data_IF_544448233006
#
_entry.id   IF_544448233006
#
_cell.length_a   1.000
_cell.length_b   1.000
_cell.length_c   1.000
_cell.angle_alpha   90.00
_cell.angle_beta   90.00
_cell.angle_gamma   90.00
#
_symmetry.space_group_name_H-M   'P 1'
#
loop_
_entity.id
_entity.type
_entity.pdbx_description
1 polymer ?
#
# COMPACT_ATOMS: atom_id res chain seq x y z
N UNK A 1 24.61 0.95 1.32
CA UNK A 1 24.96 2.63 1.66
C UNK A 1 25.07 3.41 -0.07
N UNK A 2 25.95 2.59 -0.73
CA UNK A 2 25.84 2.91 -2.53
C UNK A 2 24.26 3.17 -3.18
N UNK A 3 23.29 1.77 -3.08
CA UNK A 3 22.48 1.92 -3.37
C UNK A 3 21.46 2.92 -3.19
N UNK A 4 21.77 3.43 -2.21
CA UNK A 4 20.42 4.55 -1.07
C UNK A 4 20.91 6.27 -2.11
N UNK A 5 22.47 6.44 -2.21
CA UNK A 5 23.10 7.04 -2.94
C UNK A 5 22.73 7.56 -4.16
N UNK A 6 22.23 6.11 -4.70
CA UNK A 6 22.26 6.11 -5.85
C UNK A 6 20.99 6.22 -6.07
N UNK A 7 19.87 5.92 -5.68
CA UNK A 7 18.21 6.44 -5.79
C UNK A 7 18.02 7.91 -5.08
N UNK A 8 19.02 8.08 -4.22
CA UNK A 8 18.67 9.66 -4.35
C UNK A 8 19.25 11.00 -4.89
N UNK A 9 20.23 10.28 -5.58
CA UNK A 9 21.17 11.62 -6.20
C UNK A 9 20.89 11.51 -7.84
N UNK A 10 20.26 10.02 -8.14
CA UNK A 10 20.50 10.02 -9.96
C UNK A 10 18.60 9.79 -10.62
N UNK A 11 18.74 10.66 -10.92
CA UNK A 11 17.08 11.18 -11.39
C UNK A 11 17.06 9.72 -12.66
N UNK A 12 18.24 9.19 -13.16
CA UNK A 12 17.72 8.40 -14.19
C UNK A 12 17.44 6.91 -13.77
N UNK A 13 17.73 6.60 -12.06
CA UNK A 13 17.39 5.44 -11.69
C UNK A 13 15.60 5.39 -11.27
N UNK A 14 15.03 5.52 -12.00
CA UNK A 14 13.73 5.31 -12.20
C UNK A 14 13.07 4.07 -11.43
N UNK A 15 13.52 2.70 -11.71
CA UNK A 15 13.34 1.88 -11.49
C UNK A 15 14.40 0.79 -11.50
N UNK A 16 13.95 -0.06 -10.14
CA UNK A 16 15.11 -1.24 -9.86
C UNK A 16 14.62 -2.54 -11.16
N UNK A 17 16.17 -2.86 -11.66
CA UNK A 17 16.31 -3.79 -12.61
C UNK A 17 15.75 -5.31 -12.07
N UNK A 18 15.18 -5.98 -12.70
CA UNK A 18 14.49 -7.19 -12.66
C UNK A 18 15.49 -8.40 -11.89
N UNK A 19 16.89 -8.47 -12.23
CA UNK A 19 18.01 -9.27 -12.19
C UNK A 19 18.44 -8.80 -10.37
N UNK A 20 18.41 -7.37 -10.34
CA UNK A 20 18.25 -6.74 -8.83
C UNK A 20 17.53 -6.99 -8.09
N UNK A 21 16.23 -6.84 -8.38
CA UNK A 21 15.22 -7.70 -7.51
C UNK A 21 15.22 -8.80 -6.82
N UNK A 22 15.76 -9.55 -7.96
CA UNK A 22 16.04 -11.30 -7.64
C UNK A 22 16.86 -11.41 -6.35
N UNK A 23 18.12 -10.86 -7.19
CA UNK A 23 19.27 -10.95 -5.92
C UNK A 23 19.14 -10.05 -4.47
N UNK A 24 18.83 -8.91 -4.98
CA UNK A 24 18.28 -8.20 -3.44
C UNK A 24 17.22 -8.94 -2.44
N UNK A 25 16.31 -9.96 -2.93
CA UNK A 25 15.05 -10.63 -2.72
C UNK A 25 15.75 -12.14 -1.52
N UNK A 26 16.90 -12.50 -1.73
CA UNK A 26 17.36 -13.33 -1.48
C UNK A 26 18.55 -12.78 -0.36
N UNK A 27 18.62 -11.87 0.11
CA UNK A 27 19.62 -10.91 0.67
C UNK A 27 18.63 -10.87 2.31
N UNK A 28 19.07 -11.93 3.00
CA UNK A 28 17.44 -11.54 4.18
C UNK A 28 18.39 -10.18 5.28
N UNK A 29 19.60 -9.99 5.09
CA UNK A 29 20.10 -8.79 6.13
C UNK A 29 19.26 -7.27 5.51
N UNK A 30 19.05 -7.72 4.29
CA UNK A 30 18.46 -6.17 3.62
C UNK A 30 17.62 -5.38 4.46
N UNK A 31 16.54 -5.45 4.86
CA UNK A 31 15.82 -5.22 5.45
C UNK A 31 16.10 -4.51 7.17
N UNK A 32 16.76 -5.13 7.74
CA UNK A 32 17.33 -4.60 8.81
C UNK A 32 18.82 -3.75 8.60
N UNK A 33 19.49 -3.82 7.31
CA UNK A 33 20.24 -2.80 6.96
C UNK A 33 19.67 -1.39 6.76
N UNK A 34 18.56 -1.41 5.75
CA UNK A 34 17.73 -0.51 5.79
C UNK A 34 17.49 0.23 6.67
N UNK A 35 16.57 -0.11 7.47
CA UNK A 35 16.49 -0.10 9.51
C UNK A 35 17.25 0.64 10.14
N UNK A 36 18.49 -0.39 10.13
CA UNK A 36 20.11 0.58 10.86
C UNK A 36 20.15 1.84 10.33
N UNK A 37 20.07 1.97 8.73
CA UNK A 37 20.56 3.37 8.09
C UNK A 37 19.67 4.33 7.87
N UNK A 38 18.22 3.96 7.72
CA UNK A 38 17.43 5.07 8.37
C UNK A 38 17.43 5.58 9.93
N UNK A 39 17.80 4.59 10.79
CA UNK A 39 17.88 4.93 12.65
C UNK A 39 18.99 6.07 12.27
N UNK A 40 20.18 5.56 11.36
CA UNK A 40 21.46 6.89 11.93
C UNK A 40 20.81 7.77 10.47
N UNK A 41 19.65 8.34 10.38
CA UNK A 41 19.30 9.77 9.80
C UNK A 41 19.83 9.49 8.28
N UNK A 42 19.65 8.30 7.45
CA UNK A 42 19.53 7.95 6.01
C UNK A 42 18.38 8.02 5.20
N UNK A 43 18.56 8.90 4.21
CA UNK A 43 16.98 8.84 4.08
C UNK A 43 17.05 7.82 2.54
N UNK A 44 16.14 6.63 3.28
CA UNK A 44 16.05 5.57 2.59
C UNK A 44 14.91 5.39 1.67
N UNK A 45 14.00 6.36 1.68
CA UNK A 45 12.28 6.53 1.26
C UNK A 45 12.67 6.29 -0.58
N UNK A 46 13.56 6.83 -0.81
CA UNK A 46 13.75 6.99 -2.68
C UNK A 46 13.84 5.40 -3.00
N UNK A 47 14.95 5.26 -2.32
CA UNK A 47 15.06 3.68 -2.64
C UNK A 47 14.32 2.48 -2.48
N UNK A 48 13.57 2.74 -1.13
CA UNK A 48 12.76 1.88 -0.59
C UNK A 48 10.92 1.74 -1.62
N UNK A 49 11.10 2.82 -2.12
CA UNK A 49 9.68 3.31 -2.73
C UNK A 49 10.00 2.44 -4.31
N UNK A 50 11.16 2.27 -4.82
CA UNK A 50 11.08 1.56 -6.04
C UNK A 50 11.66 0.13 -5.56
N UNK A 51 11.86 0.04 -5.10
CA UNK A 51 11.90 -1.35 -4.13
C UNK A 51 11.10 -2.19 -4.20
N UNK A 52 9.83 -1.24 -3.95
CA UNK A 52 8.63 -1.96 -2.64
C UNK A 52 7.66 -2.09 -4.74
N UNK A 53 8.01 -0.91 -5.05
CA UNK A 53 7.28 -1.25 -6.29
C UNK A 53 7.45 -2.44 -7.80
N UNK A 54 8.79 -2.31 -7.67
CA UNK A 54 9.15 -3.31 -8.39
C UNK A 54 9.07 -4.90 -8.06
N UNK A 55 9.46 -4.67 -6.65
CA UNK A 55 8.98 -6.11 -6.12
C UNK A 55 7.19 -6.26 -6.35
N UNK A 56 6.46 -5.61 -5.45
CA UNK A 56 5.46 -5.81 -6.15
C UNK A 56 4.60 -5.66 -7.87
N UNK A 57 5.48 -5.34 -8.51
CA UNK A 57 5.33 -5.79 -9.64
C UNK A 57 5.85 -7.27 -10.34
N UNK A 58 6.92 -7.38 -9.81
CA UNK A 58 7.77 -9.11 -10.12
C UNK A 58 6.55 -10.26 -9.02
N UNK A 59 6.16 -9.88 -8.39
CA UNK A 59 5.11 -10.51 -7.82
C UNK A 59 3.82 -11.04 -8.39
N UNK A 60 3.69 -9.84 -8.87
CA UNK A 60 2.03 -9.72 -9.79
C UNK A 60 2.37 -10.30 -10.77
N UNK A 61 3.69 -10.64 -11.71
CA UNK A 61 3.36 -10.29 -12.70
C UNK A 61 4.41 -11.88 -13.03
N UNK A 62 5.26 -12.10 -12.32
CA UNK A 62 5.86 -13.40 -12.35
C UNK A 62 5.84 -14.32 -10.95
N UNK A 63 4.77 -14.16 -10.35
CA UNK A 63 4.64 -14.69 -9.23
C UNK A 63 5.78 -15.08 -7.79
N UNK A 64 6.58 -13.99 -8.02
CA UNK A 64 8.40 -14.31 -7.83
C UNK A 64 7.91 -14.48 -5.65
N UNK A 65 7.69 -15.28 -5.55
CA UNK A 65 7.54 -15.34 -3.69
C UNK A 65 8.89 -14.98 -3.00
N UNK A 66 9.85 -14.50 -3.13
CA UNK A 66 10.94 -13.99 -2.78
C UNK A 66 11.02 -12.27 -2.84
N UNK A 67 10.22 -12.28 -3.87
CA UNK A 67 10.00 -10.53 -3.70
C UNK A 67 8.60 -10.35 -2.71
N UNK A 68 7.55 -11.19 -2.54
CA UNK A 68 6.55 -11.30 -1.48
C UNK A 68 6.88 -11.27 -0.23
N UNK A 69 8.26 -11.62 -0.06
CA UNK A 69 8.91 -12.23 2.01
C UNK A 69 9.29 -10.72 1.73
N UNK A 70 10.14 -10.61 0.60
CA UNK A 70 11.11 -9.17 1.29
C UNK A 70 10.45 -8.03 1.34
N UNK A 71 9.32 -7.96 0.22
CA UNK A 71 8.02 -6.73 1.14
C UNK A 71 7.36 -6.46 2.33
N UNK A 72 7.21 -7.57 2.56
CA UNK A 72 6.50 -8.16 3.70
C UNK A 72 7.89 -7.98 4.89
N UNK A 73 9.35 -8.40 4.91
CA UNK A 73 10.27 -7.79 5.63
C UNK A 73 10.31 -6.68 5.96
N UNK A 74 10.29 -5.82 5.07
CA UNK A 74 10.50 -4.36 4.61
C UNK A 74 9.70 -3.90 5.37
N UNK A 75 8.64 -4.11 4.75
CA UNK A 75 7.10 -2.80 6.10
C UNK A 75 7.00 -3.73 7.09
N UNK A 76 7.61 -5.22 7.45
CA UNK A 76 8.03 -5.36 9.14
C UNK A 76 8.98 -4.49 9.99
N UNK A 77 10.23 -4.47 9.21
CA UNK A 77 11.41 -4.35 9.87
C UNK A 77 11.16 -2.51 9.91
N UNK A 78 10.64 -2.06 8.48
CA UNK A 78 11.29 -0.52 8.66
C UNK A 78 9.99 0.04 8.82
N UNK A 79 10.63 1.31 10.00
CA UNK A 79 9.51 2.41 10.83
C UNK A 79 10.10 3.31 9.64
N UNK A 80 8.29 3.37 9.35
CA UNK A 80 8.16 4.78 8.42
C UNK A 80 8.12 5.92 9.04
N UNK A 81 7.88 7.12 8.83
CA UNK A 81 7.29 8.44 8.80
C UNK A 81 5.57 8.47 8.35
N UNK A 82 5.24 9.41 8.98
CA UNK A 82 3.68 9.27 8.34
C UNK A 82 3.59 10.00 6.69
N UNK A 83 4.30 10.79 6.75
CA UNK A 83 4.41 11.07 5.06
C UNK A 83 5.11 10.41 4.02
N UNK A 84 6.05 9.16 4.97
CA UNK A 84 6.25 7.82 3.78
C UNK A 84 5.40 6.74 3.82
N UNK A 85 4.07 6.89 4.28
CA UNK A 85 4.01 5.43 4.34
C UNK A 85 2.84 6.04 2.97
N UNK A 86 1.86 6.93 2.89
CA UNK A 86 1.57 7.36 1.46
C UNK A 86 2.22 6.95 0.17
N UNK A 87 3.26 6.89 0.28
CA UNK A 87 4.59 7.01 -0.94
C UNK A 87 4.61 5.10 -1.12
N UNK A 88 4.60 4.81 0.08
CA UNK A 88 4.27 3.05 0.30
C UNK A 88 3.38 2.44 -0.11
N UNK A 89 2.12 3.22 0.28
CA UNK A 89 0.97 2.59 -0.44
C UNK A 89 0.52 3.10 -1.84
N UNK A 90 0.86 3.97 -2.12
CA UNK A 90 1.05 4.80 -3.43
C UNK A 90 1.54 3.92 -4.55
N UNK A 91 2.69 3.05 -4.33
CA UNK A 91 3.77 2.52 -4.94
C UNK A 91 3.49 1.09 -4.92
N UNK A 92 2.20 0.32 -4.05
CA UNK A 92 2.00 -1.28 -4.10
C UNK A 92 1.14 -0.57 -4.91
N UNK A 93 -0.12 -0.01 -4.89
CA UNK A 93 -1.32 0.50 -5.66
C UNK A 93 -0.78 0.72 -7.25
N UNK A 94 0.25 1.13 -7.60
CA UNK A 94 0.35 1.74 -8.76
C UNK A 94 1.23 0.47 -9.55
N UNK A 95 1.50 0.00 -8.83
CA UNK A 95 2.25 -1.76 -9.48
C UNK A 95 1.03 -2.34 -10.07
N UNK A 96 -0.27 -2.48 -9.39
CA UNK A 96 -1.06 -3.04 -9.83
C UNK A 96 -1.80 -2.60 -11.25
N UNK A 97 -1.66 -3.42 -11.92
CA UNK A 97 -1.71 -2.58 -14.02
C UNK A 97 -3.35 -3.01 -13.52
N UNK A 98 -4.20 -1.96 -14.07
CA UNK A 98 -5.57 -1.91 -14.02
C UNK A 98 -6.74 -2.84 -14.84
N UNK A 99 -5.86 -3.29 -16.00
CA UNK A 99 -6.60 -4.61 -16.88
C UNK A 99 -5.82 -5.69 -16.58
N UNK A 100 -5.00 -6.39 -15.41
CA UNK A 100 -4.51 -7.83 -14.94
C UNK A 100 -5.74 -8.48 -14.27
N UNK A 101 -6.49 -9.41 -14.17
CA UNK A 101 -6.69 -9.99 -13.24
C UNK A 101 -6.17 -10.76 -12.38
N UNK A 102 -5.59 -10.17 -11.39
CA UNK A 102 -5.11 -11.27 -10.08
C UNK A 102 -5.36 -12.43 -9.94
N UNK A 103 -4.51 -13.07 -9.80
CA UNK A 103 -5.04 -15.00 -8.81
C UNK A 103 -5.60 -14.34 -7.12
N UNK A 104 -5.92 -15.36 -6.78
CA UNK A 104 -6.54 -15.10 -5.83
C UNK A 104 -5.29 -14.86 -4.56
N UNK A 105 -4.38 -15.76 -4.85
CA UNK A 105 -3.23 -15.71 -3.96
C UNK A 105 -2.68 -14.58 -3.86
N UNK A 106 -2.54 -14.17 -5.05
CA UNK A 106 -1.76 -12.51 -5.29
C UNK A 106 -3.01 -11.54 -4.97
N UNK A 107 -4.29 -11.56 -4.88
CA UNK A 107 -5.32 -10.80 -4.40
C UNK A 107 -4.54 -10.92 -2.74
N UNK A 108 -4.70 -11.86 -2.15
CA UNK A 108 -5.06 -12.35 -0.79
C UNK A 108 -3.17 -11.77 -0.34
N UNK A 109 -2.18 -11.37 -1.05
CA UNK A 109 -1.18 -10.74 0.02
C UNK A 109 -1.34 -9.66 -0.73
N UNK A 110 -1.71 -9.19 -1.55
CA UNK A 110 -1.86 -7.66 -1.25
C UNK A 110 -2.78 -6.60 -0.52
N UNK A 111 -3.96 -7.66 -0.35
CA UNK A 111 -4.90 -7.84 1.31
C UNK A 111 -3.84 -7.59 2.29
N UNK A 112 -3.07 -8.52 2.52
CA UNK A 112 -2.19 -8.79 3.46
C UNK A 112 -0.98 -7.41 4.09
N UNK A 113 -0.27 -7.10 2.54
CA UNK A 113 0.46 -5.52 2.90
C UNK A 113 -0.27 -4.37 3.14
N UNK A 114 -1.74 -3.96 2.87
CA UNK A 114 -2.40 -3.30 3.02
C UNK A 114 -2.65 -3.38 4.34
N UNK A 115 -3.18 -3.73 5.00
CA UNK A 115 -3.56 -4.56 5.88
C UNK A 115 -2.49 -4.76 7.15
N UNK A 116 -0.72 -4.60 6.63
CA UNK A 116 0.06 -4.10 7.60
C UNK A 116 0.28 -2.69 7.59
N UNK A 117 0.49 -2.12 6.32
CA UNK A 117 0.16 -0.40 6.65
C UNK A 117 -0.47 0.09 7.41
N UNK A 118 -2.24 -0.57 7.69
CA UNK A 118 -3.18 -0.34 8.47
C UNK A 118 -3.00 -0.31 9.75
N UNK A 119 -2.42 -1.28 9.68
CA UNK A 119 -2.15 -1.66 11.67
C UNK A 119 -1.20 -1.24 11.92
N UNK A 120 -0.15 -0.94 11.36
CA UNK A 120 1.39 -0.36 11.76
C UNK A 120 1.23 1.31 11.81
N UNK A 121 0.28 2.14 10.81
CA UNK A 121 0.19 3.21 10.72
C UNK A 121 -1.24 3.77 10.58
N UNK A 122 -2.53 3.23 11.46
CA UNK A 122 -3.62 3.63 11.12
C UNK A 122 -3.94 5.48 10.62
N UNK A 123 -3.50 6.28 11.52
CA UNK A 123 -3.89 7.76 10.94
C UNK A 123 -3.47 8.30 9.56
N UNK A 124 -1.75 7.81 9.64
CA UNK A 124 -1.35 8.27 8.17
C UNK A 124 -2.01 7.23 6.80
N UNK A 125 -2.30 6.16 6.76
CA UNK A 125 -3.22 5.02 6.10
C UNK A 125 -4.71 5.86 5.93
N UNK A 126 -5.15 6.01 6.95
CA UNK A 126 -6.77 6.48 6.76
C UNK A 126 -6.49 8.23 6.10
N UNK A 127 -5.65 8.83 5.69
CA UNK A 127 -5.71 10.07 5.59
C UNK A 127 -5.61 9.86 3.94
N UNK A 128 -4.41 8.77 3.85
CA UNK A 128 -4.59 8.70 2.40
C UNK A 128 -5.74 7.89 1.67
N UNK A 129 -5.96 7.20 2.31
CA UNK A 129 -7.19 6.12 1.94
C UNK A 129 -8.68 7.16 1.66
N UNK A 130 -8.32 8.33 2.29
CA UNK A 130 -9.62 9.61 2.37
C UNK A 130 -9.54 10.62 0.94
N UNK A 131 -7.77 10.69 0.55
CA UNK A 131 -7.88 11.75 -0.24
C UNK A 131 -7.97 10.62 -1.47
N UNK A 132 -7.48 8.89 -1.76
CA UNK A 132 -7.58 8.55 -2.89
C UNK A 132 -9.00 8.54 -2.87
N UNK A 133 -10.25 8.31 -2.04
CA UNK A 133 -11.49 8.09 -2.21
C UNK A 133 -12.45 8.79 -2.63
N UNK A 134 -11.92 10.37 -2.43
CA UNK A 134 -12.58 12.00 -1.89
C UNK A 134 -11.89 12.32 -3.83
N UNK A 135 -11.19 11.62 -4.25
CA UNK A 135 -10.94 11.99 -5.40
C UNK A 135 -12.20 11.97 -6.55
N UNK A 136 -12.25 12.79 -7.50
CA UNK A 136 -13.55 12.90 -8.26
C UNK A 136 -12.90 13.71 -10.09
N UNK A 137 -12.06 14.13 -10.23
CA UNK A 137 -11.30 14.32 -11.55
C UNK A 137 -10.22 14.34 -11.65
N UNK A 138 -8.95 13.36 -10.82
CA UNK A 138 -7.69 13.29 -11.13
C UNK A 138 -8.07 11.55 -11.63
N UNK A 139 -7.28 11.49 -12.52
CA UNK A 139 -7.53 9.98 -13.60
C UNK A 139 -6.39 8.94 -12.95
N UNK A 140 -5.67 9.30 -12.04
CA UNK A 140 -4.08 8.81 -11.63
C UNK A 140 -5.35 8.54 -10.18
N UNK A 141 -5.66 8.97 -9.78
CA UNK A 141 -6.04 8.24 -7.87
C UNK A 141 -7.75 7.83 -8.22
N UNK A 142 -8.42 7.79 -9.24
CA UNK A 142 -9.47 7.14 -9.73
C UNK A 142 -9.37 5.73 -9.95
N UNK A 143 -7.87 5.35 -10.97
CA UNK A 143 -7.52 4.21 -10.89
C UNK A 143 -6.90 3.66 -9.87
N UNK A 144 -6.60 4.00 -8.94
CA UNK A 144 -6.11 3.84 -7.45
C UNK A 144 -7.27 3.52 -6.57
N UNK A 145 -8.59 4.10 -6.38
CA UNK A 145 -9.63 4.24 -6.23
C UNK A 145 -10.34 2.54 -6.58
N UNK A 146 -10.24 2.47 -7.75
CA UNK A 146 -10.99 1.07 -8.75
C UNK A 146 -9.93 0.07 -7.66
N UNK A 147 -8.85 0.25 -7.81
CA UNK A 147 -7.45 -0.85 -7.36
C UNK A 147 -7.94 -1.02 -5.95
N UNK A 148 -7.88 -0.23 -4.99
CA UNK A 148 -8.06 -0.29 -3.80
C UNK A 148 -9.42 -1.14 -3.15
N UNK A 149 -10.49 -0.42 -4.38
CA UNK A 149 -12.02 -1.35 -3.85
C UNK A 149 -11.74 -2.26 -4.11
N UNK A 150 -11.32 -2.49 -5.14
CA UNK A 150 -10.98 -4.74 -6.00
C UNK A 150 -10.44 -5.14 -4.68
N UNK A 151 -8.89 -4.57 -4.58
CA UNK A 151 -8.56 -5.58 -3.48
C UNK A 151 -8.63 -5.26 -1.91
N UNK A 152 -9.67 -4.76 -2.04
CA UNK A 152 -10.23 -4.93 0.08
C UNK A 152 -11.38 -5.46 -0.59
N UNK A 153 -12.45 -4.99 -1.78
CA UNK A 153 -13.55 -5.77 -1.59
C UNK A 153 -14.05 -7.50 -1.79
N UNK A 154 -12.65 -8.15 -1.95
CA UNK A 154 -12.38 -9.56 -1.83
C UNK A 154 -12.60 -10.07 -0.09
N UNK A 155 -12.25 -8.77 0.83
CA UNK A 155 -12.05 -9.32 2.32
C UNK A 155 -13.23 -9.08 2.91
N UNK A 156 -14.07 -9.90 3.77
CA UNK A 156 -15.17 -9.86 4.26
C UNK A 156 -15.35 -9.11 5.49
N UNK A 157 -14.12 -8.52 5.94
CA UNK A 157 -13.99 -7.30 7.07
C UNK A 157 -13.84 -6.02 6.01
N UNK A 158 -13.77 -5.42 4.92
CA UNK A 158 -13.36 -4.32 4.44
C UNK A 158 -14.87 -3.81 3.25
N UNK A 159 -15.42 -5.13 3.06
CA UNK A 159 -16.97 -5.09 2.27
C UNK A 159 -17.64 -4.36 2.62
N UNK A 160 -18.02 -4.28 4.21
CA UNK A 160 -19.16 -3.25 4.89
C UNK A 160 -18.18 -1.67 5.25
N UNK A 161 -17.24 -1.64 5.66
CA UNK A 161 -16.09 -0.51 5.75
C UNK A 161 -16.23 -0.17 4.29
N UNK A 162 -15.66 -0.15 3.84
CA UNK A 162 -15.59 0.14 2.33
C UNK A 162 -16.56 0.63 1.44
N UNK A 163 -17.87 -0.22 1.19
CA UNK A 163 -19.08 0.18 1.07
C UNK A 163 -19.64 1.45 1.86
N UNK A 164 -19.23 1.40 2.92
CA UNK A 164 -19.82 2.74 4.17
C UNK A 164 -18.87 4.16 3.27
N UNK A 165 -17.42 3.77 3.14
CA UNK A 165 -16.73 5.03 3.00
C UNK A 165 -17.16 5.66 1.71
N UNK A 166 -17.70 4.49 0.60
CA UNK A 166 -17.48 4.87 -0.98
C UNK A 166 -19.03 6.02 -0.89
N UNK A 167 -20.03 5.47 0.07
CA UNK A 167 -21.53 5.89 0.21
C UNK A 167 -21.29 7.34 0.83
N UNK A 168 -20.23 7.66 2.06
CA UNK A 168 -19.94 8.42 2.99
C UNK A 168 -19.32 9.91 2.16
N UNK A 169 -18.90 9.33 0.82
CA UNK A 169 -17.80 10.77 0.20
C UNK A 169 -18.73 10.65 -1.52
N UNK A 170 -19.92 10.06 -1.48
CA UNK A 170 -20.88 10.01 -2.43
C UNK A 170 -21.32 11.67 -2.92
N UNK A 171 -21.51 11.83 -3.71
CA UNK A 171 -21.87 12.73 -4.67
C UNK A 171 -23.36 13.35 -4.50
N UNK A 172 -24.11 12.51 -4.15
CA UNK A 172 -25.36 12.83 -3.72
C UNK A 172 -25.62 12.61 -2.26
N UNK A 173 -26.25 13.43 -1.75
CA UNK A 173 -26.34 13.77 -0.07
C UNK A 173 -27.34 12.63 0.42
N UNK A 174 -28.34 11.80 -0.62
CA UNK A 174 -29.13 10.84 0.12
C UNK A 174 -28.16 9.84 0.62
N UNK A 175 -27.74 9.15 -0.47
CA UNK A 175 -26.76 8.31 -0.59
C UNK A 175 -25.70 8.21 1.07
N UNK A 176 -25.42 9.42 1.11
CA UNK A 176 -23.79 10.04 2.47
C UNK A 176 -25.01 9.89 3.22
N UNK A 177 -26.37 9.92 3.56
CA UNK A 177 -27.34 10.35 4.56
C UNK A 177 -27.64 8.76 5.24
N UNK A 178 -27.65 7.74 4.13
CA UNK A 178 -27.76 6.27 4.37
C UNK A 178 -26.93 5.73 4.87
N UNK A 179 -25.50 6.11 4.64
CA UNK A 179 -24.18 5.49 5.34
C UNK A 179 -23.59 6.09 6.45
N UNK A 180 -24.52 7.43 7.27
CA UNK A 180 -24.68 7.85 8.06
C UNK A 180 -25.34 6.87 8.89
N UNK A 181 -26.45 7.07 8.38
CA UNK A 181 -27.47 5.76 9.01
C UNK A 181 -26.81 4.22 9.60
N UNK A 182 -26.46 3.95 8.53
CA UNK A 182 -25.70 2.82 8.66
C UNK A 182 -24.74 2.49 9.69
N UNK A 183 -23.09 3.66 10.30
CA UNK A 183 -23.21 4.06 10.98
C UNK A 183 -23.46 4.39 12.12
N UNK A 184 -24.49 5.26 12.34
CA UNK A 184 -25.16 5.32 13.67
C UNK A 184 -25.63 3.89 14.02
N UNK A 185 -26.04 3.02 13.08
CA UNK A 185 -26.72 2.19 13.46
C UNK A 185 -25.63 0.90 14.43
N UNK A 186 -24.07 0.77 13.75
CA UNK A 186 -24.03 -0.26 13.75
C UNK A 186 -21.81 0.59 14.67
N UNK A 187 -22.04 1.40 15.18
CA UNK A 187 -21.36 2.16 15.84
C UNK A 187 -20.15 1.60 16.74
N UNK A 188 -20.96 0.84 17.91
CA UNK A 188 -20.14 0.01 18.64
C UNK A 188 -19.63 -1.57 18.13
N UNK A 189 -20.64 -2.43 17.44
CA UNK A 189 -19.30 -2.91 15.96
C UNK A 189 -18.24 -2.47 15.75
N UNK A 190 -18.24 -1.56 15.06
CA UNK A 190 -17.40 -0.89 14.45
C UNK A 190 -16.14 -0.39 15.59
N UNK A 191 -16.36 0.35 16.70
CA UNK A 191 -15.75 0.41 17.32
C UNK A 191 -14.73 -0.66 18.21
N UNK A 192 -15.12 -1.87 18.14
CA UNK A 192 -14.57 -3.01 18.83
C UNK A 192 -13.41 -3.63 17.66
N UNK A 193 -13.33 -3.32 16.79
CA UNK A 193 -12.20 -3.92 15.79
C UNK A 193 -11.24 -3.29 15.96
N UNK A 194 -10.99 -1.68 16.90
CA UNK A 194 -10.15 -1.42 16.53
C UNK A 194 -9.58 -0.99 17.91
N UNK A 195 -9.24 -2.56 18.68
CA UNK A 195 -8.57 -2.43 19.96
C UNK A 195 -7.92 -3.83 19.42
#
# INVERSE_FOLDING_TARGET
LVLIVLYQSQKQYNNVPVTAVASLSEKEWLPKTLQELNNSGSYILPLLEKLVKRCTEEGINNNLTIAHELIKNCLKHIKLEDADVANILLAILDSVKSRKRCSDEITSWLVELIQMLEKQYPNAFDQEIIKILSAIKDEKMLKRKKLLSKILKSTMAYKGKFDVFEKLYHPNPKIRGEAIGYLKQNYNSLRETNK
#
